data_IF_028923713275
#
_entry.id   IF_028923713275
#
_cell.length_a   1.000
_cell.length_b   1.000
_cell.length_c   1.000
_cell.angle_alpha   90.00
_cell.angle_beta   90.00
_cell.angle_gamma   90.00
#
_symmetry.space_group_name_H-M   'P 1'
#
loop_
_entity.id
_entity.type
_entity.pdbx_description
1 polymer ?
#
# COMPACT_ATOMS: atom_id res chain seq x y z
N UNK A 1 -11.63 -13.25 6.89
CA UNK A 1 -10.39 -12.46 7.13
C UNK A 1 -9.50 -11.83 6.56
N UNK A 2 -9.06 -12.33 5.59
CA UNK A 2 -7.67 -11.57 5.19
C UNK A 2 -8.31 -10.76 3.92
N UNK A 3 -9.77 -10.70 3.15
CA UNK A 3 -10.04 -9.92 2.09
C UNK A 3 -10.68 -8.35 2.89
N UNK A 4 -11.20 -8.17 3.77
CA UNK A 4 -11.66 -7.51 4.20
C UNK A 4 -10.39 -6.09 4.78
N UNK A 5 -9.51 -6.87 5.52
CA UNK A 5 -8.37 -6.24 5.79
C UNK A 5 -7.83 -5.64 4.32
N UNK A 6 -7.22 -6.57 3.52
CA UNK A 6 -7.33 -5.92 2.03
C UNK A 6 -7.86 -4.89 1.32
N UNK A 7 -9.47 -5.16 1.86
CA UNK A 7 -10.34 -3.88 0.96
C UNK A 7 -10.00 -2.92 1.56
N UNK A 8 -10.01 -2.70 2.94
CA UNK A 8 -9.44 -1.66 3.71
C UNK A 8 -8.25 -0.90 3.60
N UNK A 9 -7.31 -1.39 3.26
CA UNK A 9 -5.71 -1.51 2.68
C UNK A 9 -5.79 -0.61 1.44
N UNK A 10 -6.82 -1.08 0.69
CA UNK A 10 -7.02 -0.54 -0.95
C UNK A 10 -7.51 1.18 -0.62
N UNK A 11 -8.31 1.18 0.09
CA UNK A 11 -8.68 2.38 0.51
C UNK A 11 -7.61 3.52 1.00
N UNK A 12 -6.84 3.26 1.97
CA UNK A 12 -5.52 3.61 2.35
C UNK A 12 -4.53 3.71 1.18
N UNK A 13 -4.25 2.47 0.65
CA UNK A 13 -3.99 3.57 -0.99
C UNK A 13 -4.25 4.23 -1.86
N UNK A 14 -5.35 4.10 -2.25
CA UNK A 14 -6.02 5.46 -3.18
C UNK A 14 -5.98 6.84 -2.23
N UNK A 15 -6.00 6.66 -0.97
CA UNK A 15 -5.84 8.38 -0.52
C UNK A 15 -4.34 8.45 -0.06
N UNK A 16 -3.36 7.56 0.15
CA UNK A 16 -2.05 7.67 -0.13
C UNK A 16 -1.53 8.22 -2.03
N UNK A 17 -2.04 7.43 -2.62
CA UNK A 17 -1.76 7.62 -3.84
C UNK A 17 -2.20 9.08 -4.33
N UNK A 18 -3.07 9.00 -4.30
CA UNK A 18 -4.08 10.33 -4.87
C UNK A 18 -2.83 11.53 -4.51
N UNK A 19 -2.32 11.69 -3.20
CA UNK A 19 -1.18 12.90 -2.66
C UNK A 19 -0.04 13.28 -3.81
N UNK A 20 0.14 11.57 -4.35
CA UNK A 20 1.42 11.98 -5.47
C UNK A 20 1.12 12.98 -6.70
N UNK A 21 -0.38 12.66 -6.99
CA UNK A 21 -0.66 13.32 -8.36
C UNK A 21 -0.95 14.71 -8.17
N UNK A 22 -0.90 15.20 -7.07
CA UNK A 22 -1.21 17.02 -6.88
C UNK A 22 -0.08 17.42 -7.06
N UNK A 23 -0.06 18.71 -8.28
CA UNK A 23 0.97 19.45 -8.56
C UNK A 23 0.90 20.60 -8.87
N UNK A 24 1.43 22.11 -9.56
CA UNK A 24 1.15 23.08 -9.41
C UNK A 24 1.68 24.05 -8.66
N UNK A 25 1.66 23.67 -7.02
CA UNK A 25 1.60 24.72 -5.80
C UNK A 25 2.99 24.67 -4.96
N UNK A 26 3.07 25.07 -4.18
CA UNK A 26 4.48 25.10 -3.22
C UNK A 26 4.34 24.04 -2.60
N UNK A 27 5.51 23.10 -2.63
CA UNK A 27 5.25 22.13 -1.75
C UNK A 27 6.18 22.10 -0.65
N UNK A 28 5.83 21.57 0.55
CA UNK A 28 6.50 21.45 2.04
C UNK A 28 7.10 20.02 1.63
N UNK A 29 7.35 19.70 2.92
CA UNK A 29 7.95 18.37 2.96
C UNK A 29 7.40 17.32 2.50
N UNK A 30 7.81 16.19 1.68
CA UNK A 30 7.13 14.65 1.48
C UNK A 30 6.14 15.18 0.74
N UNK A 31 6.20 16.23 -0.88
CA UNK A 31 5.63 16.41 -1.60
C UNK A 31 3.83 16.98 -0.97
N UNK A 32 3.85 17.50 -0.05
CA UNK A 32 2.32 17.66 0.30
C UNK A 32 2.54 19.31 0.55
N UNK A 33 0.89 19.97 -0.12
CA UNK A 33 0.32 21.22 -0.55
C UNK A 33 0.57 22.17 1.16
N UNK A 34 1.02 22.82 0.54
CA UNK A 34 1.35 23.41 1.67
C UNK A 34 -0.16 24.43 1.76
N UNK A 35 -0.98 24.21 3.24
CA UNK A 35 -2.58 24.59 3.27
C UNK A 35 -2.54 25.76 3.16
N UNK A 36 -3.58 26.51 2.45
CA UNK A 36 -4.22 27.67 2.27
C UNK A 36 -5.11 27.56 2.86
N UNK A 37 -5.80 26.81 3.32
CA UNK A 37 -7.22 27.16 4.33
C UNK A 37 -7.30 25.97 5.71
N UNK A 38 -8.09 26.12 6.96
CA UNK A 38 -8.18 25.37 8.07
C UNK A 38 -8.56 24.06 7.58
N UNK A 39 -9.64 24.09 6.72
CA UNK A 39 -9.92 22.33 6.54
C UNK A 39 -8.35 21.89 5.17
N UNK A 40 -8.28 22.27 4.71
CA UNK A 40 -6.77 22.05 3.95
C UNK A 40 -5.89 21.61 4.99
N UNK A 41 -5.40 22.10 5.96
CA UNK A 41 -4.95 21.67 7.73
C UNK A 41 -5.28 20.66 8.34
N UNK A 42 -6.49 20.80 8.36
CA UNK A 42 -7.24 19.50 8.80
C UNK A 42 -6.98 17.99 7.88
N UNK A 43 -7.15 18.13 6.86
CA UNK A 43 -7.75 16.79 6.04
C UNK A 43 -6.13 16.77 5.72
N UNK A 44 -4.41 17.33 5.62
CA UNK A 44 -3.42 17.01 5.77
C UNK A 44 -3.20 16.57 7.32
N UNK A 45 -3.27 16.99 8.20
CA UNK A 45 -3.03 16.56 9.28
C UNK A 45 -3.81 15.03 9.73
N UNK A 46 -4.57 14.67 9.33
CA UNK A 46 -5.60 14.01 9.14
C UNK A 46 -5.09 12.49 8.74
N UNK A 47 -4.13 12.97 7.01
CA UNK A 47 -3.87 12.09 6.40
C UNK A 47 -2.32 11.51 6.64
N UNK A 48 -1.57 12.73 7.11
CA UNK A 48 -0.51 12.49 7.47
C UNK A 48 -0.09 11.56 8.80
N UNK A 49 -0.99 12.15 10.38
CA UNK A 49 -1.51 10.90 10.92
C UNK A 49 -1.71 9.38 10.65
N UNK A 50 -2.99 9.47 10.08
CA UNK A 50 -3.94 8.24 9.80
C UNK A 50 -3.11 7.27 8.84
N UNK A 51 -2.83 7.90 7.57
CA UNK A 51 -2.42 7.20 6.67
C UNK A 51 -0.62 7.00 5.97
N UNK A 52 -0.22 7.95 6.25
CA UNK A 52 1.00 8.29 5.32
C UNK A 52 2.57 7.30 5.89
N UNK A 53 2.40 7.16 7.08
CA UNK A 53 3.33 6.14 8.22
C UNK A 53 3.11 4.93 8.12
N UNK A 54 1.89 5.09 8.65
CA UNK A 54 1.37 3.02 9.13
C UNK A 54 0.91 2.79 8.13
N UNK A 55 0.34 2.73 6.66
CA UNK A 55 -0.05 2.08 5.61
C UNK A 55 1.17 1.05 5.13
N UNK A 56 2.42 1.32 5.10
CA UNK A 56 3.62 1.00 4.62
C UNK A 56 3.51 -0.67 5.18
N UNK A 57 3.55 -0.17 6.55
CA UNK A 57 4.21 -1.16 7.89
C UNK A 57 2.99 -2.53 7.87
N UNK A 58 1.55 -1.73 7.87
CA UNK A 58 0.34 -2.77 7.96
C UNK A 58 0.51 -3.69 6.68
N UNK A 59 0.33 -3.24 5.42
CA UNK A 59 0.63 -3.52 4.02
C UNK A 59 1.72 -4.54 3.92
N UNK A 60 2.86 -4.02 4.06
CA UNK A 60 4.14 -5.44 4.65
C UNK A 60 3.99 -6.77 5.24
N UNK A 61 3.22 -6.47 6.46
CA UNK A 61 2.46 -7.48 7.18
C UNK A 61 1.91 -8.35 6.71
N UNK A 62 0.54 -7.64 5.79
CA UNK A 62 -0.77 -8.55 5.15
C UNK A 62 -0.06 -9.12 4.43
N UNK A 63 0.88 -8.81 3.36
CA UNK A 63 1.45 -9.38 1.95
C UNK A 63 2.45 -10.69 3.07
N UNK A 64 3.49 -10.13 4.16
CA UNK A 64 4.19 -11.44 4.73
C UNK A 64 3.35 -12.56 5.11
N UNK A 65 2.28 -12.51 5.70
CA UNK A 65 1.32 -13.31 5.99
C UNK A 65 0.62 -14.38 4.72
N UNK A 66 0.26 -13.24 3.64
CA UNK A 66 -0.53 -13.76 2.27
C UNK A 66 0.59 -14.61 2.28
N UNK A 67 2.00 -14.60 1.85
CA UNK A 67 2.83 -15.42 1.01
C UNK A 67 3.10 -16.27 2.09
N UNK A 68 3.21 -16.34 3.54
CA UNK A 68 3.62 -17.60 4.29
C UNK A 68 2.28 -18.58 4.16
N UNK A 69 0.86 -17.88 3.98
CA UNK A 69 0.33 -18.55 4.05
C UNK A 69 -0.33 -19.33 2.46
N UNK A 70 0.38 -18.65 1.27
CA UNK A 70 0.07 -19.79 0.57
C UNK A 70 1.21 -20.59 -0.11
N UNK A 71 2.27 -20.45 0.86
CA UNK A 71 3.48 -21.34 0.68
C UNK A 71 3.57 -22.75 1.75
N UNK A 72 1.94 -22.50 2.42
CA UNK A 72 1.51 -23.46 3.52
C UNK A 72 0.88 -24.21 2.44
N UNK A 73 0.25 -23.89 1.39
CA UNK A 73 -1.09 -24.35 0.81
C UNK A 73 -1.08 -25.05 -0.29
N UNK A 74 -0.12 -24.31 -1.25
CA UNK A 74 0.31 -24.08 -2.55
C UNK A 74 2.18 -24.87 -3.00
N UNK A 75 2.04 -24.93 -4.12
CA UNK A 75 3.27 -25.17 -4.77
C UNK A 75 4.05 -24.01 -4.95
N UNK A 76 5.63 -24.06 -4.33
CA UNK A 76 6.23 -22.79 -4.21
C UNK A 76 6.63 -22.32 -5.38
N UNK A 77 6.03 -22.93 -6.62
CA UNK A 77 6.85 -22.35 -7.64
C UNK A 77 5.68 -21.78 -8.38
N UNK A 78 4.32 -22.45 -8.21
CA UNK A 78 3.49 -21.39 -8.10
C UNK A 78 3.17 -19.84 -7.45
N UNK A 79 3.68 -19.84 -6.68
CA UNK A 79 4.32 -18.74 -5.65
C UNK A 79 4.76 -17.79 -6.43
N UNK A 80 6.02 -18.35 -6.59
CA UNK A 80 7.06 -18.05 -7.49
C UNK A 80 6.93 -17.46 -8.91
N UNK A 81 6.09 -17.91 -9.61
CA UNK A 81 5.42 -17.66 -10.58
C UNK A 81 4.45 -16.22 -10.50
N UNK A 82 3.42 -16.72 -9.51
CA UNK A 82 2.92 -15.40 -9.66
C UNK A 82 3.53 -13.87 -8.78
N UNK A 83 4.91 -14.46 -7.97
CA UNK A 83 5.30 -13.07 -7.73
C UNK A 83 6.36 -12.22 -8.65
N UNK A 84 6.77 -13.05 -10.05
CA UNK A 84 7.52 -12.64 -11.14
C UNK A 84 6.43 -12.01 -12.00
N UNK A 85 4.89 -12.34 -11.81
CA UNK A 85 3.86 -12.37 -12.61
C UNK A 85 3.46 -10.08 -12.57
N UNK A 86 3.49 -10.44 -10.81
CA UNK A 86 3.16 -9.13 -9.86
C UNK A 86 4.14 -8.18 -10.64
N UNK A 87 5.54 -8.46 -10.60
CA UNK A 87 6.70 -7.55 -10.89
C UNK A 87 6.68 -7.52 -12.13
N UNK A 88 6.13 -8.10 -13.18
CA UNK A 88 6.39 -7.69 -14.76
C UNK A 88 4.91 -6.99 -14.91
N UNK A 89 3.78 -6.93 -13.96
CA UNK A 89 2.50 -6.39 -14.06
C UNK A 89 2.66 -5.04 -13.75
N UNK A 90 3.25 -5.18 -12.55
CA UNK A 90 3.64 -3.64 -12.16
C UNK A 90 4.95 -3.06 -12.56
N UNK A 91 5.96 -3.36 -13.24
CA UNK A 91 6.92 -3.01 -14.27
C UNK A 91 6.17 -2.40 -15.33
N UNK A 92 5.25 -3.02 -16.02
CA UNK A 92 4.59 -2.33 -16.76
C UNK A 92 3.59 -1.29 -16.86
N UNK A 93 2.98 -1.57 -15.58
CA UNK A 93 2.03 -0.15 -14.69
C UNK A 93 2.95 1.02 -14.11
N UNK A 94 4.12 0.32 -14.24
CA UNK A 94 4.76 1.47 -13.45
C UNK A 94 5.50 2.68 -14.37
N UNK A 95 5.92 1.73 -15.92
CA UNK A 95 6.62 2.78 -17.19
C UNK A 95 4.95 2.77 -18.08
N UNK A 96 4.26 2.31 -17.72
CA UNK A 96 3.03 3.08 -18.83
C UNK A 96 1.68 3.97 -17.78
N UNK A 97 1.45 4.08 -16.31
CA UNK A 97 0.92 4.53 -15.84
C UNK A 97 1.38 5.49 -14.55
N UNK A 98 2.34 4.87 -13.47
CA UNK A 98 2.47 5.19 -12.44
C UNK A 98 3.91 5.03 -12.01
N UNK A 99 5.01 6.10 -12.02
CA UNK A 99 5.94 5.80 -11.45
C UNK A 99 6.43 6.28 -9.96
N UNK A 100 5.64 4.78 -9.20
CA UNK A 100 5.27 4.65 -7.80
C UNK A 100 4.39 3.42 -7.28
N UNK A 101 3.90 2.39 -8.58
CA UNK A 101 3.69 1.17 -8.41
C UNK A 101 3.80 0.59 -7.24
N UNK A 102 3.15 0.53 -5.63
CA UNK A 102 3.26 -1.05 -5.30
C UNK A 102 3.28 -2.53 -5.47
N UNK A 103 3.01 -2.49 -6.78
CA UNK A 103 2.44 -4.17 -7.37
C UNK A 103 3.81 -4.38 -7.42
N UNK A 104 4.69 -3.58 -8.12
CA UNK A 104 5.75 -4.48 -8.69
C UNK A 104 6.95 -4.85 -7.45
N UNK A 105 6.79 -3.80 -6.31
CA UNK A 105 7.19 -3.66 -4.75
C UNK A 105 7.07 -5.03 -4.43
N UNK A 106 5.80 -6.03 -4.42
CA UNK A 106 4.89 -6.50 -3.90
C UNK A 106 5.66 -7.76 -4.53
N UNK A 107 5.37 -8.23 -5.67
CA UNK A 107 5.93 -9.10 -6.70
C UNK A 107 7.39 -9.37 -6.27
N UNK A 108 8.70 -8.18 -6.06
CA UNK A 108 9.80 -8.30 -5.71
C UNK A 108 9.74 -9.16 -4.13
N UNK A 109 8.52 -8.92 -2.99
CA UNK A 109 8.36 -9.00 -1.92
C UNK A 109 8.32 -10.20 -1.65
N UNK A 110 7.30 -10.73 -2.51
CA UNK A 110 7.16 -12.22 -2.49
C UNK A 110 8.17 -12.94 -3.11
N UNK A 111 9.13 -12.50 -3.99
CA UNK A 111 9.86 -13.52 -4.31
C UNK A 111 11.52 -13.61 -3.45
N UNK A 112 11.18 -12.57 -2.39
CA UNK A 112 12.27 -12.89 -1.66
C UNK A 112 11.68 -13.59 -0.76
N UNK A 113 10.52 -13.94 0.01
CA UNK A 113 10.07 -14.13 1.16
C UNK A 113 9.85 -15.89 0.61
N UNK A 114 9.51 -16.23 -0.84
CA UNK A 114 9.63 -17.60 -1.35
C UNK A 114 11.15 -17.86 -1.16
N UNK A 115 12.21 -17.11 -1.47
CA UNK A 115 13.31 -17.54 -1.61
C UNK A 115 14.21 -17.80 0.03
N UNK A 116 13.68 -16.67 0.92
CA UNK A 116 13.86 -17.17 2.26
C UNK A 116 13.28 -17.88 3.24
N UNK A 117 12.51 -19.09 2.20
CA UNK A 117 11.71 -20.16 3.33
C UNK A 117 12.58 -20.94 3.55
N UNK A 118 13.87 -21.78 3.14
CA UNK A 118 14.50 -22.47 3.55
C UNK A 118 15.54 -21.57 4.57
N UNK A 119 15.36 -20.31 5.27
CA UNK A 119 16.03 -19.80 6.12
C UNK A 119 15.56 -20.12 7.47
N UNK A 120 16.58 -20.08 8.49
CA UNK A 120 15.89 -20.54 9.88
C UNK A 120 15.14 -19.00 10.61
N UNK A 121 14.39 -19.71 11.76
CA UNK A 121 13.55 -18.68 12.36
C UNK A 121 14.31 -17.17 12.98
N UNK A 122 15.32 -17.85 13.29
CA UNK A 122 16.32 -17.25 13.86
C UNK A 122 17.15 -16.32 13.10
N UNK A 123 17.33 -16.54 11.42
CA UNK A 123 18.21 -15.71 10.24
C UNK A 123 17.49 -14.61 10.20
N UNK A 124 15.94 -14.75 10.01
CA UNK A 124 14.33 -14.13 10.04
C UNK A 124 14.82 -13.00 10.42
N UNK A 125 14.76 -13.45 12.03
CA UNK A 125 14.60 -12.19 12.89
C UNK A 125 15.62 -11.45 12.94
N UNK A 126 16.80 -12.15 13.00
CA UNK A 126 18.10 -11.00 12.68
C UNK A 126 18.26 -10.60 11.29
N UNK A 127 17.74 -11.08 10.16
CA UNK A 127 17.70 -9.88 8.98
C UNK A 127 16.47 -8.97 9.18
N UNK A 128 15.38 -8.79 9.91
CA UNK A 128 14.06 -8.13 10.25
C UNK A 128 14.97 -7.28 11.23
N UNK A 129 15.99 -7.67 12.00
CA UNK A 129 16.62 -6.49 13.60
C UNK A 129 17.05 -5.27 12.57
N UNK A 130 18.05 -5.95 11.68
CA UNK A 130 18.90 -5.17 10.81
C UNK A 130 17.94 -4.56 10.17
N UNK A 131 17.32 -4.92 9.13
CA UNK A 131 16.52 -3.52 8.61
C UNK A 131 15.57 -2.77 9.67
N UNK A 132 15.20 -3.18 10.71
CA UNK A 132 14.17 -3.05 11.42
C UNK A 132 14.53 -1.40 12.49
N UNK A 133 15.62 -2.09 12.85
CA UNK A 133 15.97 -1.13 13.91
C UNK A 133 16.93 -0.10 13.27
N UNK A 134 17.39 -0.09 12.15
CA UNK A 134 18.31 1.11 11.45
C UNK A 134 17.09 2.58 10.90
N UNK A 135 15.86 1.77 10.50
CA UNK A 135 14.81 2.45 10.45
C UNK A 135 14.17 3.10 11.72
N UNK A 136 14.59 2.37 12.71
CA UNK A 136 13.44 2.91 13.77
C UNK A 136 14.84 3.81 14.69
N UNK A 137 15.82 3.76 14.24
CA UNK A 137 16.86 4.73 14.69
C UNK A 137 16.76 5.91 14.08
N UNK A 138 16.34 5.84 12.59
CA UNK A 138 16.68 7.21 11.37
C UNK A 138 15.21 7.97 11.34
N UNK A 139 14.02 6.87 11.83
CA UNK A 139 12.76 7.80 12.16
C UNK A 139 12.53 8.44 13.63
N UNK A 140 13.73 7.78 14.53
CA UNK A 140 13.88 8.55 15.91
C UNK A 140 14.56 9.74 16.10
N UNK A 141 15.94 9.40 14.79
CA UNK A 141 16.31 10.97 15.11
C UNK A 141 15.91 12.13 13.91
N UNK A 142 15.27 11.95 13.38
CA UNK A 142 14.08 12.44 11.98
C UNK A 142 13.14 13.31 13.46
N UNK A 143 12.83 12.60 14.21
CA UNK A 143 11.89 13.15 15.32
C UNK A 143 12.35 13.96 15.98
N UNK A 144 13.74 13.51 16.31
CA UNK A 144 14.36 14.87 17.53
C UNK A 144 15.23 16.07 16.67
N UNK A 145 15.49 15.69 15.68
CA UNK A 145 15.93 16.38 14.59
C UNK A 145 15.16 17.46 14.23
N UNK A 146 13.71 17.26 13.88
CA UNK A 146 12.34 17.77 13.55
C UNK A 146 11.75 18.89 14.49
N UNK A 147 12.39 18.65 15.53
CA UNK A 147 11.65 19.44 17.15
C UNK A 147 12.48 21.16 16.58
N UNK A 148 11.34 21.79 16.93
CA UNK A 148 11.92 22.80 17.13
C UNK A 148 13.35 23.37 17.93
N UNK A 149 13.07 23.17 19.18
CA UNK A 149 14.10 23.08 20.10
C UNK A 149 15.65 22.55 19.58
N UNK A 150 15.76 21.44 18.37
CA UNK A 150 16.81 20.74 17.70
C UNK A 150 17.15 22.39 16.66
N UNK A 151 16.12 22.50 15.54
CA UNK A 151 15.96 23.57 14.32
C UNK A 151 16.66 25.07 14.96
N UNK A 152 16.43 25.48 16.30
CA UNK A 152 16.75 26.42 16.85
C UNK A 152 18.04 26.67 17.37
N UNK A 153 18.35 25.34 17.92
CA UNK A 153 19.79 24.50 18.60
C UNK A 153 20.38 25.01 17.34
N UNK A 154 20.30 24.34 16.14
CA UNK A 154 21.18 24.02 15.00
C UNK A 154 21.63 25.51 14.02
N UNK A 155 20.57 26.31 14.77
CA UNK A 155 20.76 28.17 13.80
C UNK A 155 19.46 27.74 12.42
N UNK A 156 19.19 27.26 12.37
CA UNK A 156 18.39 27.00 10.84
C UNK A 156 16.71 27.51 11.08
N UNK A 157 16.30 28.04 12.51
CA UNK A 157 15.43 28.68 12.61
C UNK A 157 15.25 30.03 13.19
N UNK A 158 14.94 30.59 13.41
CA UNK A 158 14.66 31.93 14.25
C UNK A 158 13.47 31.57 14.76
N UNK A 159 13.34 31.84 16.69
CA UNK A 159 12.25 31.82 17.13
C UNK A 159 10.71 32.45 17.33
N UNK A 160 11.04 32.61 15.67
CA UNK A 160 9.33 33.21 15.00
C UNK A 160 8.69 32.42 13.74
N UNK A 161 9.58 31.26 13.63
CA UNK A 161 9.36 30.65 12.15
C UNK A 161 8.22 29.65 12.61
N UNK A 162 6.74 29.89 12.61
CA UNK A 162 5.67 29.01 12.61
C UNK A 162 5.49 27.82 13.47
N UNK A 163 4.30 28.03 13.92
CA UNK A 163 3.87 26.91 15.21
C UNK A 163 3.68 25.32 14.15
N UNK A 164 2.97 26.17 13.32
CA UNK A 164 2.24 24.28 12.92
C UNK A 164 3.12 23.48 11.90
N UNK A 165 4.52 23.57 11.54
CA UNK A 165 5.11 22.77 11.04
C UNK A 165 5.74 21.67 11.80
N UNK A 166 5.83 22.49 12.96
CA UNK A 166 6.56 22.23 14.44
C UNK A 166 5.24 21.18 15.27
N UNK A 167 4.06 21.57 15.14
CA UNK A 167 3.35 20.49 15.57
C UNK A 167 2.79 19.37 14.63
N UNK A 168 2.88 19.55 13.10
CA UNK A 168 2.76 18.57 12.52
C UNK A 168 4.03 17.25 12.54
N UNK A 169 5.05 17.77 12.79
CA UNK A 169 6.16 16.97 12.95
C UNK A 169 6.24 15.95 13.94
N UNK A 170 5.95 16.82 15.70
CA UNK A 170 5.79 16.64 16.42
C UNK A 170 4.67 14.98 16.88
N UNK A 171 3.77 15.28 16.02
CA UNK A 171 2.17 14.77 16.06
C UNK A 171 2.53 13.64 14.93
N UNK A 172 2.87 13.93 14.07
CA UNK A 172 3.64 12.58 12.97
C UNK A 172 4.21 11.73 13.39
N UNK A 173 5.54 11.78 14.27
CA UNK A 173 6.16 10.87 14.95
C UNK A 173 5.60 10.22 16.65
N UNK A 174 4.81 10.96 16.89
CA UNK A 174 4.41 10.62 18.56
C UNK A 174 3.43 9.74 18.06
N UNK A 175 2.75 9.76 16.90
CA UNK A 175 1.42 8.77 16.63
C UNK A 175 1.87 7.62 15.38
N UNK A 176 3.08 7.76 15.53
CA UNK A 176 3.14 6.67 14.17
C UNK A 176 3.36 5.82 15.15
N UNK A 177 3.86 4.93 15.86
CA UNK A 177 3.87 3.77 16.46
C UNK A 177 2.64 3.30 17.38
N UNK A 178 2.13 4.35 17.96
CA UNK A 178 0.51 3.91 18.26
C UNK A 178 -0.32 3.86 17.51
N UNK A 179 -0.19 4.38 16.21
CA UNK A 179 -1.58 4.40 15.08
C UNK A 179 -1.33 2.75 14.18
N UNK A 180 -0.07 2.64 13.84
CA UNK A 180 -0.20 0.82 14.38
C UNK A 180 -0.27 0.05 14.22
N UNK A 181 -0.03 0.42 16.07
CA UNK A 181 -1.17 -0.79 16.78
C UNK A 181 -2.54 -0.29 17.05
N UNK A 182 -3.34 1.02 17.03
CA UNK A 182 -4.24 1.36 17.07
C UNK A 182 -5.17 0.74 15.62
N UNK A 183 -4.07 0.65 14.05
CA UNK A 183 -4.80 -0.09 13.01
C UNK A 183 -4.78 -1.40 13.31
N UNK A 184 -4.29 -2.27 13.95
CA UNK A 184 -3.98 -3.71 14.56
C UNK A 184 -5.20 -4.23 15.16
N UNK A 185 -5.56 -3.25 16.28
CA UNK A 185 -6.54 -3.47 17.41
C UNK A 185 -7.87 -2.74 16.53
N UNK A 186 -7.91 -2.19 15.60
CA UNK A 186 -9.04 -1.35 15.40
C UNK A 186 -9.42 -3.03 14.31
N UNK A 187 -8.66 -3.28 13.64
CA UNK A 187 -8.54 -4.32 12.81
C UNK A 187 -9.17 -5.70 13.39
N UNK A 188 -8.31 -5.78 14.72
CA UNK A 188 -8.97 -7.40 15.45
C UNK A 188 -10.79 -7.15 15.91
N UNK A 189 -10.59 -5.81 16.65
CA UNK A 189 -12.21 -5.53 17.09
C UNK A 189 -12.93 -5.73 15.99
N UNK A 190 -12.65 -5.02 14.97
CA UNK A 190 -13.87 -5.11 14.23
C UNK A 190 -14.03 -6.63 13.27
N UNK A 191 -12.75 -7.33 13.50
CA UNK A 191 -12.74 -8.93 12.95
C UNK A 191 -13.63 -10.35 14.15
N UNK A 192 -13.50 -8.93 15.34
CA UNK A 192 -14.17 -9.90 16.75
C UNK A 192 -15.47 -9.36 16.55
N UNK A 193 -15.62 -8.51 16.21
CA UNK A 193 -17.42 -7.92 16.16
C UNK A 193 -18.64 -8.92 15.10
N UNK A 194 -18.90 -10.10 15.80
CA UNK A 194 -19.92 -10.82 14.69
C UNK A 194 -21.20 -10.06 14.22
N UNK A 195 -21.29 -8.71 14.92
CA UNK A 195 -22.33 -7.97 13.95
C UNK A 195 -22.03 -7.21 12.85
N UNK A 196 -20.67 -6.74 12.91
CA UNK A 196 -19.81 -6.17 12.13
C UNK A 196 -19.80 -7.45 10.34
N UNK A 197 -19.34 -8.24 11.08
CA UNK A 197 -18.56 -9.67 10.42
C UNK A 197 -20.20 -9.96 9.01
N UNK A 198 -21.44 -9.86 9.82
CA UNK A 198 -22.51 -9.90 8.85
C UNK A 198 -23.36 -8.84 8.00
N UNK A 199 -22.92 -7.68 8.26
CA UNK A 199 -23.00 -5.78 7.77
C UNK A 199 -23.19 -6.24 5.89
N UNK A 200 -23.64 -5.45 5.56
CA UNK A 200 -23.73 -4.76 4.44
C UNK A 200 -22.20 -4.16 3.93
N UNK A 201 -21.96 -3.83 4.93
CA UNK A 201 -20.14 -3.10 4.14
C UNK A 201 -18.74 -3.92 4.57
N UNK A 202 -18.96 -4.85 5.70
CA UNK A 202 -18.08 -5.75 5.39
C UNK A 202 -18.46 -6.96 4.44
N UNK A 203 -19.44 -7.09 3.76
CA UNK A 203 -19.69 -7.74 2.51
C UNK A 203 -19.14 -7.12 1.54
N UNK A 204 -18.89 -5.71 1.50
CA UNK A 204 -18.18 -5.01 0.12
C UNK A 204 -16.82 -4.90 0.29
N UNK A 205 -16.47 -4.79 1.71
CA UNK A 205 -15.08 -4.58 1.88
C UNK A 205 -14.28 -6.13 1.92
N UNK A 206 -15.13 -6.86 1.98
CA UNK A 206 -14.74 -8.32 1.33
C UNK A 206 -14.74 -8.43 -0.03
N UNK A 207 -16.13 -8.39 -0.57
CA UNK A 207 -15.47 -8.18 -2.23
C UNK A 207 -14.36 -7.16 -3.04
N UNK A 208 -14.42 -6.20 -2.35
CA UNK A 208 -13.26 -5.49 -3.31
C UNK A 208 -12.01 -6.22 -2.69
N UNK A 209 -11.59 -6.56 -1.37
CA UNK A 209 -10.38 -7.38 -1.10
C UNK A 209 -10.21 -8.90 -1.95
N UNK A 210 -11.00 -9.36 -2.39
CA UNK A 210 -11.17 -11.20 -3.09
C UNK A 210 -10.42 -9.91 -4.57
N UNK A 211 -11.22 -9.18 -4.94
CA UNK A 211 -10.37 -8.53 -6.15
C UNK A 211 -9.61 -7.22 -6.18
N UNK A 212 -8.25 -8.03 -5.52
CA UNK A 212 -7.61 -6.52 -4.82
C UNK A 212 -7.20 -6.24 -6.22
N UNK A 213 -6.57 -6.37 -6.84
CA UNK A 213 -5.79 -6.25 -8.24
C UNK A 213 -6.37 -5.93 -9.12
N UNK A 214 -7.71 -6.06 -9.16
CA UNK A 214 -8.63 -5.53 -10.33
C UNK A 214 -9.00 -4.06 -10.13
N UNK A 215 -9.18 -3.97 -8.59
CA UNK A 215 -10.05 -2.98 -7.88
C UNK A 215 -8.23 -1.58 -7.62
N UNK A 216 -7.64 -2.11 -7.77
CA UNK A 216 -6.01 -1.50 -7.89
C UNK A 216 -5.85 -1.26 -8.80
N UNK A 217 -5.77 -1.56 -9.74
CA UNK A 217 -6.08 -1.42 -11.16
C UNK A 217 -6.94 -0.33 -11.83
N UNK A 218 -8.21 -0.97 -11.81
CA UNK A 218 -9.12 0.16 -12.00
C UNK A 218 -9.38 1.61 -10.99
N UNK A 219 -8.46 1.85 -9.82
CA UNK A 219 -8.12 2.90 -9.18
C UNK A 219 -6.82 3.83 -10.24
N UNK A 220 -6.51 2.97 -10.46
CA UNK A 220 -5.09 3.84 -11.30
C UNK A 220 -5.22 3.78 -12.67
N UNK A 221 -6.82 3.65 -13.66
CA UNK A 221 -6.91 3.63 -14.14
C UNK A 221 -8.39 4.69 -14.34
N UNK A 222 -8.71 5.00 -13.34
CA UNK A 222 -9.54 6.39 -12.98
C UNK A 222 -8.30 7.25 -13.05
N UNK A 223 -7.54 7.42 -11.78
CA UNK A 223 -6.90 8.59 -11.18
C UNK A 223 -5.25 8.57 -12.39
N UNK A 224 -4.92 8.18 -13.00
CA UNK A 224 -3.84 8.30 -14.06
C UNK A 224 -4.76 9.21 -15.26
N UNK A 225 -5.34 9.25 -15.91
CA UNK A 225 -6.31 10.05 -17.07
C UNK A 225 -6.50 11.81 -16.66
N UNK A 226 -6.75 11.37 -15.20
CA UNK A 226 -7.57 12.92 -14.55
C UNK A 226 -6.74 13.76 -14.07
N UNK A 227 -5.91 13.01 -13.49
CA UNK A 227 -4.16 13.86 -12.31
C UNK A 227 -3.30 14.60 -13.02
N UNK A 228 -2.44 13.63 -13.35
CA UNK A 228 -0.99 14.03 -13.62
C UNK A 228 -0.74 15.26 -14.44
N UNK A 229 -0.45 15.89 -14.47
CA UNK A 229 0.53 16.97 -15.54
C UNK A 229 0.27 16.89 -16.82
N UNK A 230 0.58 15.50 -17.61
CA UNK A 230 0.59 15.41 -18.83
C UNK A 230 -0.52 15.19 -19.18
N UNK A 231 -2.09 14.93 -18.39
CA UNK A 231 -3.04 14.47 -19.23
C UNK A 231 -4.24 15.24 -18.48
N UNK A 232 -5.05 15.33 -17.84
CA UNK A 232 -5.99 16.12 -17.91
C UNK A 232 -5.84 17.48 -16.46
N UNK A 233 -4.18 17.03 -16.05
CA UNK A 233 -3.65 18.33 -15.01
C UNK A 233 -4.74 18.74 -14.39
N UNK A 234 -5.75 18.08 -13.83
CA UNK A 234 -6.73 17.88 -12.62
C UNK A 234 -5.87 18.52 -11.40
N UNK A 235 -4.82 17.71 -10.94
CA UNK A 235 -3.79 17.76 -10.23
C UNK A 235 -3.24 18.77 -9.87
N UNK A 236 -3.54 19.85 -10.18
CA UNK A 236 -2.80 21.51 -10.50
C UNK A 236 -3.76 22.14 -9.47
N UNK A 237 -5.30 21.44 -9.56
CA UNK A 237 -6.25 22.71 -9.18
C UNK A 237 -6.72 22.09 -7.88
N UNK A 238 -6.55 20.71 -7.59
CA UNK A 238 -7.32 20.11 -6.38
C UNK A 238 -6.36 20.60 -5.40
N UNK A 239 -6.66 20.89 -4.35
CA UNK A 239 -6.44 21.53 -2.64
C UNK A 239 -6.69 20.11 -1.91
N UNK A 240 -5.96 19.64 -0.73
CA UNK A 240 -5.87 18.67 0.41
C UNK A 240 -7.38 18.11 0.36
N UNK A 241 -8.34 18.70 0.27
CA UNK A 241 -10.05 18.28 0.46
C UNK A 241 -10.20 17.83 -0.28
N UNK A 242 -10.72 18.70 -1.51
CA UNK A 242 -10.74 18.08 -2.74
C UNK A 242 -10.17 16.70 -3.63
N UNK A 243 -9.13 16.52 -2.91
CA UNK A 243 -7.93 15.21 -3.11
C UNK A 243 -8.65 14.14 -2.37
N UNK A 244 -8.60 14.39 -1.50
CA UNK A 244 -9.09 13.37 0.04
C UNK A 244 -10.65 12.67 -0.94
N UNK A 245 -11.67 13.63 -1.36
CA UNK A 245 -12.67 13.27 -1.50
C UNK A 245 -12.85 12.59 -3.22
N UNK A 246 -11.96 12.99 -3.90
CA UNK A 246 -11.08 12.49 -4.88
C UNK A 246 -10.59 10.91 -5.05
N UNK A 247 -10.31 10.72 -3.95
CA UNK A 247 -9.51 9.34 -3.18
C UNK A 247 -10.55 8.65 -2.51
N UNK A 248 -11.86 9.28 -1.98
CA UNK A 248 -12.45 8.26 -1.07
C UNK A 248 -13.95 8.38 -2.43
N UNK A 249 -14.55 9.04 -3.64
CA UNK A 249 -15.02 8.45 -4.52
C UNK A 249 -14.64 7.92 -5.38
N UNK A 250 -13.27 7.47 -5.80
CA UNK A 250 -12.65 6.54 -6.43
C UNK A 250 -12.60 5.34 -6.12
N UNK A 251 -12.54 4.88 -4.62
CA UNK A 251 -12.84 3.94 -3.89
C UNK A 251 -13.88 3.56 -3.75
N UNK A 252 -15.37 4.22 -3.89
CA UNK A 252 -16.17 4.08 -3.59
C UNK A 252 -16.91 3.35 -5.11
N UNK A 253 -16.45 4.08 -6.12
CA UNK A 253 -16.84 4.17 -7.65
C UNK A 253 -16.17 2.37 -7.74
N UNK A 254 -15.05 2.14 -7.07
CA UNK A 254 -14.17 0.68 -7.35
C UNK A 254 -14.70 -0.16 -6.64
N UNK A 255 -15.70 -0.11 -5.36
CA UNK A 255 -16.22 -0.70 -4.35
C UNK A 255 -17.43 -0.92 -5.18
N UNK A 256 -18.29 -0.46 -5.61
CA UNK A 256 -19.49 -0.52 -6.51
C UNK A 256 -19.07 -1.42 -7.46
N UNK A 257 -18.12 -1.65 -8.68
CA UNK A 257 -17.51 -2.19 -9.41
C UNK A 257 -17.12 -3.54 -8.83
N UNK A 258 -17.02 -3.76 -7.87
CA UNK A 258 -16.14 -5.36 -7.06
C UNK A 258 -17.57 -5.95 -6.58
N UNK A 259 -18.55 -5.17 -6.38
CA UNK A 259 -20.14 -5.32 -5.98
C UNK A 259 -20.96 -5.88 -7.23
N UNK A 260 -20.71 -5.31 -8.10
CA UNK A 260 -21.51 -5.59 -9.82
C UNK A 260 -20.52 -6.81 -10.21
N UNK A 261 -19.24 -7.08 -10.09
CA UNK A 261 -18.53 -8.17 -10.55
C UNK A 261 -18.86 -9.28 -9.80
N UNK A 262 -18.90 -9.36 -8.62
CA UNK A 262 -19.71 -10.21 -7.54
C UNK A 262 -21.09 -10.47 -7.70
N UNK A 263 -21.97 -9.64 -7.94
CA UNK A 263 -23.09 -10.00 -8.65
C UNK A 263 -23.25 -11.23 -9.86
N UNK A 264 -22.70 -10.39 -10.75
CA UNK A 264 -22.41 -11.21 -12.09
C UNK A 264 -21.30 -12.28 -12.39
N UNK A 265 -21.39 -13.53 -11.02
CA UNK A 265 -20.76 -14.93 -11.64
C UNK A 265 -19.45 -14.45 -10.30
N UNK A 266 -19.53 -13.69 -9.33
CA UNK A 266 -17.87 -13.73 -8.45
C UNK A 266 -16.28 -12.87 -9.58
N UNK A 267 -17.08 -12.87 -11.00
CA UNK A 267 -15.96 -12.53 -11.73
C UNK A 267 -14.39 -11.67 -11.24
N UNK A 268 -13.16 -12.40 -11.44
CA UNK A 268 -11.93 -11.18 -10.77
C UNK A 268 -11.04 -11.73 -12.06
N UNK A 269 -10.89 -10.80 -13.18
CA UNK A 269 -10.95 -10.83 -14.42
C UNK A 269 -8.99 -10.72 -14.14
N UNK A 270 -8.53 -9.82 -13.77
CA UNK A 270 -7.16 -9.47 -13.31
C UNK A 270 -6.14 -10.75 -12.51
N UNK A 271 -7.06 -11.20 -11.17
CA UNK A 271 -6.50 -12.38 -10.55
C UNK A 271 -6.55 -13.73 -11.06
N UNK A 272 -7.60 -13.90 -12.23
CA UNK A 272 -7.46 -15.11 -12.72
C UNK A 272 -6.30 -14.94 -14.14
N UNK A 273 -6.44 -13.48 -14.38
CA UNK A 273 -4.93 -13.80 -15.37
C UNK A 273 -4.02 -14.08 -14.75
N UNK A 274 -3.58 -13.48 -13.48
CA UNK A 274 -2.20 -13.50 -12.66
C UNK A 274 -2.33 -14.86 -12.33
N UNK A 275 -3.75 -15.73 -12.17
CA UNK A 275 -3.25 -17.16 -11.58
C UNK A 275 -2.97 -17.91 -12.57
N UNK A 276 -3.52 -17.66 -13.89
CA UNK A 276 -3.02 -18.78 -15.08
C UNK A 276 -1.91 -18.48 -15.37
N UNK A 277 -1.46 -16.93 -15.54
CA UNK A 277 0.06 -17.33 -15.96
C UNK A 277 0.96 -17.69 -15.02
N UNK A 278 0.87 -17.62 -13.79
CA UNK A 278 1.78 -18.75 -12.35
C UNK A 278 1.12 -19.89 -12.50
N UNK A 279 0.43 -20.62 -13.13
CA UNK A 279 -0.23 -21.74 -12.98
C UNK A 279 0.80 -22.30 -14.72
N UNK A 280 0.83 -21.76 -15.52
CA UNK A 280 1.71 -22.18 -17.28
C UNK A 280 2.83 -21.97 -16.93
N UNK A 281 3.10 -20.70 -15.98
CA UNK A 281 5.22 -21.18 -15.77
C UNK A 281 5.32 -22.44 -15.05
N UNK A 282 4.71 -22.18 -14.06
CA UNK A 282 5.26 -23.63 -13.10
C UNK A 282 4.79 -25.08 -14.21
N UNK A 283 3.86 -25.34 -14.76
CA UNK A 283 3.80 -26.06 -15.97
C UNK A 283 4.85 -26.17 -17.03
N UNK A 284 5.43 -25.61 -17.60
CA UNK A 284 6.37 -25.40 -18.33
C UNK A 284 7.68 -25.50 -17.58
N UNK A 285 7.78 -25.23 -16.53
CA UNK A 285 9.13 -25.30 -16.03
C UNK A 285 9.50 -26.78 -15.25
N UNK A 286 8.79 -27.65 -15.22
CA UNK A 286 8.23 -29.20 -14.52
C UNK A 286 8.22 -29.66 -16.13
N UNK A 287 7.67 -29.43 -17.27
CA UNK A 287 7.98 -30.23 -18.69
C UNK A 287 9.50 -30.28 -18.87
N UNK A 288 9.83 -28.61 -18.79
CA UNK A 288 11.33 -28.03 -19.16
C UNK A 288 12.18 -29.17 -18.28
N UNK A 289 12.30 -29.60 -17.33
CA UNK A 289 13.25 -30.01 -16.19
C UNK A 289 12.77 -31.73 -16.36
N UNK A 290 11.48 -32.33 -16.42
CA UNK A 290 11.19 -33.64 -16.81
C UNK A 290 12.12 -33.87 -17.90
N UNK A 291 12.22 -33.31 -19.52
CA UNK A 291 12.66 -33.45 -20.56
C UNK A 291 14.11 -33.23 -20.60
N UNK A 292 14.84 -32.66 -19.63
CA UNK A 292 16.56 -32.65 -19.36
C UNK A 292 17.13 -33.76 -18.65
N UNK A 293 15.90 -34.65 -17.55
CA UNK A 293 16.03 -35.70 -17.00
C UNK A 293 16.31 -36.78 -17.86
N UNK A 294 15.30 -37.03 -18.64
CA UNK A 294 15.52 -38.23 -19.64
C UNK A 294 16.41 -38.02 -20.66
N UNK A 295 16.46 -36.81 -21.35
CA UNK A 295 17.96 -36.70 -21.93
C UNK A 295 19.24 -37.07 -21.77
N UNK A 296 19.54 -36.98 -20.23
CA UNK A 296 20.76 -37.62 -19.10
C UNK A 296 20.63 -38.62 -18.76
N UNK A 297 19.07 -39.93 -18.95
CA UNK A 297 19.06 -40.98 -18.49
C UNK A 297 19.09 -41.81 -19.88
#
# INVERSE_FOLDING_TARGET
MPDIARGWALCFIAVANIMLYLHGREYGMRQKIVPDTTADQIVTFLTVALVDARVYPLFALLVGYGVARQLATRDRGVVRWRGIGLVLFGAVHGILLFAGDVLALYGILTLVLVGMRRVTDRTLLIVAAILLVPTALTQGVAFVAGTPAALVAAGFASATTCPTGVVFSVVHVATGPFGGLGYALLSLAVCQSRCFMKSRPARALSAVGQRSLTCYLLQSLIMVPLLPAWTLALGAELDATSALLAAVLTYAITMLVALALRRSGDAKPAEQLLRAIAQRGQRRREARSGAIANAVT
#
